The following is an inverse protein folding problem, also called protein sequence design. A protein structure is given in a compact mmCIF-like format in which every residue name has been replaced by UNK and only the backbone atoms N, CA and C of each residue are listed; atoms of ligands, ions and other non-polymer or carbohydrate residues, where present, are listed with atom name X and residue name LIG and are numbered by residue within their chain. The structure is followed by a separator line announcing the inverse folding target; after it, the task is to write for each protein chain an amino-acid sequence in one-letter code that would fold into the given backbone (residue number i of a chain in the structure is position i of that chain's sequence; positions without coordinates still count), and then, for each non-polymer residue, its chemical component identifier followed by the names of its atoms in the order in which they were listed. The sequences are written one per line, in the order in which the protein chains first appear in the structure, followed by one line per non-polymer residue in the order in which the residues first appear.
data_IF_884253444492
#
_entry.id   IF_884253444492
#
_cell.length_a   1.000
_cell.length_b   1.000
_cell.length_c   1.000
_cell.angle_alpha   90.00
_cell.angle_beta   90.00
_cell.angle_gamma   90.00
#
_symmetry.space_group_name_H-M   'P 1'
#
loop_
_entity.id
_entity.type
_entity.pdbx_description
1 polymer ?
#
# COMPACT_ATOMS: atom_id res chain seq x y z
N UNK A 1 -32.73 -43.76 -1.53
CA UNK A 1 -32.59 -42.31 -0.64
C UNK A 1 -31.15 -42.05 -0.11
N UNK A 2 -30.31 -41.47 -1.51
CA UNK A 2 -29.06 -41.41 -1.50
C UNK A 2 -28.44 -40.07 -1.07
N UNK A 3 -27.73 -40.26 0.43
CA UNK A 3 -27.46 -39.14 0.70
C UNK A 3 -26.10 -38.96 0.26
N UNK A 4 -25.82 -37.65 -0.93
CA UNK A 4 -24.69 -36.90 -1.60
C UNK A 4 -24.38 -36.46 -0.01
N UNK A 5 -22.57 -36.53 -0.17
CA UNK A 5 -21.43 -36.31 0.67
C UNK A 5 -20.98 -34.93 -0.07
N UNK A 6 -21.26 -33.80 0.66
CA UNK A 6 -20.47 -32.38 0.08
C UNK A 6 -19.10 -32.37 -0.20
N UNK A 7 -18.35 -32.18 -1.02
CA UNK A 7 -16.45 -32.42 -1.23
C UNK A 7 -16.18 -31.11 -1.11
N UNK A 8 -15.63 -30.91 -0.36
CA UNK A 8 -14.44 -30.31 -0.26
C UNK A 8 -14.33 -28.58 0.22
N UNK A 9 -14.65 -28.37 1.31
CA UNK A 9 -13.46 -27.47 1.72
C UNK A 9 -11.91 -27.36 1.43
N UNK A 10 -11.31 -26.61 1.15
CA UNK A 10 -9.63 -26.16 0.55
C UNK A 10 -9.52 -25.83 -0.23
N UNK A 11 -8.74 -24.33 -0.44
CA UNK A 11 -7.64 -24.17 -0.86
C UNK A 11 -6.97 -23.53 0.35
N UNK A 12 -6.41 -24.08 1.46
CA UNK A 12 -5.00 -23.49 1.86
C UNK A 12 -4.32 -23.13 1.20
N UNK A 13 -4.03 -21.59 1.17
CA UNK A 13 -3.14 -20.77 0.65
C UNK A 13 -1.48 -21.61 0.97
N UNK A 14 -0.94 -21.82 0.30
CA UNK A 14 0.42 -22.38 0.64
C UNK A 14 1.21 -20.89 1.26
N UNK A 15 1.82 -21.74 2.64
CA UNK A 15 2.44 -20.84 3.68
C UNK A 15 3.28 -19.96 2.04
N UNK A 16 3.73 -18.85 2.21
CA UNK A 16 4.41 -18.12 1.41
C UNK A 16 6.04 -18.24 1.72
N UNK A 17 7.20 -17.90 1.03
CA UNK A 17 7.88 -18.38 1.62
C UNK A 17 8.83 -17.33 2.71
N UNK A 18 8.71 -18.12 3.77
CA UNK A 18 9.36 -17.66 4.80
C UNK A 18 10.51 -17.11 5.05
N UNK A 19 11.11 -16.36 4.03
CA UNK A 19 12.22 -15.53 3.84
C UNK A 19 12.78 -14.75 5.10
N UNK A 20 13.24 -14.69 6.02
CA UNK A 20 13.62 -13.92 6.78
C UNK A 20 14.94 -13.10 6.29
N UNK A 21 14.83 -11.76 5.29
CA UNK A 21 15.65 -11.49 5.07
C UNK A 21 15.38 -10.12 5.98
N UNK A 22 16.16 -10.03 6.87
CA UNK A 22 16.37 -8.48 7.77
C UNK A 22 16.39 -7.30 6.44
N UNK A 23 15.54 -6.45 6.27
CA UNK A 23 16.09 -5.26 5.69
C UNK A 23 16.85 -4.55 6.32
N UNK A 24 17.76 -4.37 6.40
CA UNK A 24 18.42 -3.21 7.24
C UNK A 24 17.88 -1.47 6.49
N UNK A 25 16.84 -1.11 7.32
CA UNK A 25 16.31 0.26 7.19
C UNK A 25 17.16 1.05 8.35
N UNK A 26 17.89 1.83 7.66
CA UNK A 26 18.55 3.08 8.68
C UNK A 26 17.57 3.64 9.40
N UNK A 27 17.52 3.28 10.56
CA UNK A 27 16.34 3.92 11.12
C UNK A 27 17.22 5.26 11.44
N UNK A 28 16.48 6.19 11.06
CA UNK A 28 16.75 8.07 11.30
C UNK A 28 16.60 7.87 12.81
N UNK A 29 17.39 7.68 13.43
CA UNK A 29 17.61 8.24 15.42
C UNK A 29 17.35 9.85 15.14
N UNK A 30 16.55 10.33 15.07
CA UNK A 30 16.34 11.94 15.29
C UNK A 30 16.91 12.03 16.71
N UNK A 31 18.74 12.54 17.07
CA UNK A 31 19.28 12.88 18.31
C UNK A 31 18.59 14.52 18.13
N UNK A 32 17.40 14.58 19.29
CA UNK A 32 17.15 15.69 19.69
C UNK A 32 18.11 16.15 20.93
N UNK A 33 18.95 16.47 20.59
CA UNK A 33 20.22 16.93 21.81
C UNK A 33 19.33 18.56 22.10
N UNK A 34 18.69 18.40 23.09
CA UNK A 34 18.04 19.72 23.73
C UNK A 34 18.80 19.89 24.51
N UNK A 35 19.90 21.26 24.78
CA UNK A 35 20.56 21.63 25.10
C UNK A 35 19.95 22.38 26.41
N UNK A 36 19.15 22.18 27.41
CA UNK A 36 19.24 23.35 28.69
C UNK A 36 20.08 22.54 29.71
N UNK A 37 21.10 23.19 30.66
CA UNK A 37 21.66 22.74 31.23
C UNK A 37 21.26 22.24 32.74
N UNK A 38 21.76 21.07 32.91
CA UNK A 38 21.51 20.34 34.06
C UNK A 38 21.08 18.97 34.10
N UNK A 39 21.87 18.05 34.80
CA UNK A 39 21.88 16.72 35.00
C UNK A 39 21.35 15.99 33.64
N UNK A 40 22.34 15.05 32.80
CA UNK A 40 22.62 14.59 31.69
C UNK A 40 21.80 13.05 32.38
N UNK A 41 20.24 12.92 31.86
CA UNK A 41 19.36 11.57 31.88
C UNK A 41 19.78 10.80 30.49
N UNK A 42 20.64 10.54 30.22
CA UNK A 42 21.38 9.44 28.96
C UNK A 42 19.64 8.70 29.61
N UNK A 43 18.51 8.84 28.65
CA UNK A 43 18.01 8.58 28.18
C UNK A 43 18.18 7.47 27.20
N UNK A 44 18.62 6.10 27.70
CA UNK A 44 18.77 4.68 26.83
C UNK A 44 17.42 4.63 26.11
N UNK A 45 17.34 5.02 24.62
CA UNK A 45 16.95 5.34 23.77
C UNK A 45 17.06 3.59 23.17
N UNK A 46 15.90 2.66 23.36
CA UNK A 46 16.28 1.40 23.08
C UNK A 46 16.23 1.53 21.30
N UNK A 47 17.11 0.63 20.97
CA UNK A 47 16.92 0.39 18.98
C UNK A 47 15.64 -0.22 19.21
N UNK A 48 14.87 0.40 17.82
CA UNK A 48 13.86 -0.12 17.06
C UNK A 48 14.51 -0.93 15.83
N UNK A 49 13.76 -1.56 15.63
CA UNK A 49 14.22 -2.53 14.51
C UNK A 49 12.90 -3.32 13.82
N UNK A 50 12.77 -3.16 12.14
CA UNK A 50 11.47 -3.59 11.40
C UNK A 50 12.00 -4.73 10.97
N UNK A 51 11.11 -5.84 11.14
CA UNK A 51 11.05 -7.12 10.74
C UNK A 51 9.91 -7.24 10.01
N UNK A 52 10.25 -7.28 8.53
CA UNK A 52 9.81 -7.08 7.62
C UNK A 52 9.25 -8.39 6.31
N UNK A 53 7.83 -8.70 6.46
CA UNK A 53 7.75 -10.20 5.71
C UNK A 53 6.37 -9.71 4.69
N UNK A 54 6.64 -9.42 3.85
CA UNK A 54 5.70 -8.74 3.16
C UNK A 54 4.81 -9.82 2.39
N UNK A 55 3.37 -9.41 2.64
CA UNK A 55 2.16 -9.95 2.03
C UNK A 55 1.06 -9.00 1.74
N UNK A 56 0.71 -8.08 2.37
CA UNK A 56 0.06 -7.31 1.79
C UNK A 56 0.59 -5.66 1.37
N UNK A 57 0.32 -5.36 0.20
CA UNK A 57 0.87 -4.28 -0.94
C UNK A 57 0.15 -3.84 -0.86
N UNK A 58 0.32 -2.44 -1.01
CA UNK A 58 -0.51 -1.20 -0.70
C UNK A 58 0.10 -0.45 -1.71
N UNK A 59 -0.52 0.17 -3.33
CA UNK A 59 -0.01 0.84 -4.40
C UNK A 59 -0.51 2.37 -4.55
N UNK A 60 0.02 3.08 -4.39
CA UNK A 60 -0.79 4.40 -4.84
C UNK A 60 -0.94 4.65 -6.26
N UNK A 61 -1.65 5.70 -6.73
CA UNK A 61 -2.26 6.16 -8.05
C UNK A 61 -0.94 5.83 -9.37
N UNK A 62 -0.27 6.30 -8.73
CA UNK A 62 1.29 7.03 -9.65
C UNK A 62 1.80 5.24 -10.27
N UNK A 63 1.40 4.59 -9.03
CA UNK A 63 1.80 2.51 -9.48
C UNK A 63 1.06 2.28 -10.30
N UNK A 64 -0.02 2.41 -9.75
CA UNK A 64 -1.23 1.68 -11.56
C UNK A 64 -0.77 2.84 -12.68
N UNK A 65 -0.40 3.82 -12.82
CA UNK A 65 -0.14 4.79 -13.89
C UNK A 65 1.16 4.32 -14.89
N UNK A 66 2.01 4.23 -13.94
CA UNK A 66 3.39 4.04 -14.15
C UNK A 66 3.59 2.58 -13.97
N UNK A 67 3.15 1.63 -13.54
CA UNK A 67 3.48 0.15 -13.17
C UNK A 67 2.76 -0.87 -13.41
N UNK A 68 1.83 -0.53 -14.43
CA UNK A 68 0.21 -1.51 -14.33
C UNK A 68 0.73 -2.86 -14.17
N UNK A 69 1.61 -3.11 -15.30
CA UNK A 69 2.52 -4.62 -15.45
C UNK A 69 2.81 -4.87 -14.72
N UNK A 70 3.71 -4.41 -13.86
CA UNK A 70 4.14 -4.84 -12.20
C UNK A 70 3.25 -5.31 -11.45
N UNK A 71 2.23 -4.43 -11.16
CA UNK A 71 0.96 -4.75 -10.33
C UNK A 71 0.14 -6.11 -11.21
N UNK A 72 0.10 -5.98 -11.81
CA UNK A 72 -0.04 -7.59 -12.55
C UNK A 72 0.62 -8.93 -12.26
N UNK A 73 2.00 -8.51 -12.25
CA UNK A 73 2.88 -9.86 -11.94
C UNK A 73 2.67 -10.01 -10.62
N UNK A 74 2.70 -9.45 -9.46
CA UNK A 74 2.63 -9.48 -8.10
C UNK A 74 1.24 -9.80 -8.33
N UNK A 75 0.17 -9.71 -8.73
CA UNK A 75 -0.75 -9.84 -8.41
C UNK A 75 -1.36 -11.75 -8.62
N UNK A 76 -0.39 -11.71 -9.53
CA UNK A 76 -0.52 -13.70 -10.06
C UNK A 76 0.64 -14.54 -10.00
N UNK A 77 1.14 -13.67 -9.51
CA UNK A 77 2.15 -14.57 -8.53
C UNK A 77 1.77 -15.18 -7.33
N UNK A 78 0.72 -14.69 -7.03
CA UNK A 78 -0.31 -15.85 -5.58
C UNK A 78 0.69 -15.20 -4.39
N UNK A 79 1.82 -14.71 -3.94
CA UNK A 79 2.17 -14.90 -2.69
C UNK A 79 1.88 -13.17 -2.06
N UNK A 80 0.98 -12.12 -2.41
CA UNK A 80 1.13 -11.18 -1.88
C UNK A 80 -0.80 -11.18 -2.43
N UNK A 81 -1.12 -10.32 -1.55
CA UNK A 81 -2.32 -9.52 -1.28
C UNK A 81 -2.13 -8.18 -1.56
N UNK A 82 -2.44 -7.74 -3.15
CA UNK A 82 -2.04 -6.27 -3.61
C UNK A 82 -3.60 -5.56 -2.58
N UNK A 83 -3.47 -4.43 -2.01
CA UNK A 83 -4.52 -3.97 -1.12
C UNK A 83 -4.87 -2.56 -1.65
N UNK A 84 -6.11 -1.93 -2.60
CA UNK A 84 -5.98 -0.83 -3.07
C UNK A 84 -6.54 -0.02 -1.98
N UNK A 85 -5.96 1.16 -1.62
CA UNK A 85 -6.69 2.22 -1.41
C UNK A 85 -8.03 2.67 -2.11
N UNK A 86 -9.28 2.94 -1.55
CA UNK A 86 -10.63 3.36 -1.67
C UNK A 86 -10.30 4.75 -2.83
N UNK A 87 -9.20 5.53 -1.97
CA UNK A 87 -9.02 6.72 -2.42
C UNK A 87 -8.50 6.59 -3.46
N UNK A 88 -7.54 5.58 -3.91
CA UNK A 88 -6.78 5.47 -5.28
C UNK A 88 -7.37 5.37 -6.57
N UNK A 89 -8.57 4.41 -6.32
CA UNK A 89 -9.63 3.81 -7.16
C UNK A 89 -10.37 5.14 -7.48
N UNK A 90 -10.86 5.93 -6.79
CA UNK A 90 -11.17 6.81 -7.14
C UNK A 90 -10.78 8.36 -7.82
N UNK A 91 -9.30 8.27 -7.68
CA UNK A 91 -8.45 9.05 -8.24
C UNK A 91 -8.25 8.60 -9.68
N UNK A 92 -8.20 6.80 -10.14
CA UNK A 92 -8.34 6.87 -10.99
C UNK A 92 -9.57 7.03 -11.65
N UNK A 93 -10.43 6.48 -11.57
CA UNK A 93 -11.92 7.18 -12.29
C UNK A 93 -11.78 8.35 -12.46
N UNK A 94 -11.57 9.01 -11.86
CA UNK A 94 -11.37 10.82 -12.09
C UNK A 94 -10.14 11.01 -13.40
N UNK A 95 -8.77 10.45 -13.06
CA UNK A 95 -7.96 10.50 -14.84
C UNK A 95 -8.56 10.15 -15.83
N UNK A 96 -9.65 8.81 -15.51
CA UNK A 96 -9.83 7.75 -16.67
C UNK A 96 -11.05 8.45 -17.34
N UNK A 97 -12.06 9.54 -16.69
CA UNK A 97 -12.82 10.38 -17.36
C UNK A 97 -12.45 11.51 -18.07
N UNK A 98 -11.33 12.05 -17.87
CA UNK A 98 -10.26 12.87 -18.23
C UNK A 98 -10.72 13.98 -17.82
N UNK A 99 -9.87 15.03 -17.40
CA UNK A 99 -11.01 17.24 -17.38
C UNK A 99 -11.82 17.02 -18.82
N UNK A 100 -13.11 17.01 -18.57
CA UNK A 100 -13.92 17.67 -19.40
C UNK A 100 -13.19 18.92 -19.53
N UNK A 101 -12.37 19.01 -20.45
CA UNK A 101 -11.82 21.24 -20.67
C UNK A 101 -13.28 21.41 -20.55
N UNK A 102 -13.85 22.19 -19.94
CA UNK A 102 -15.01 23.02 -19.83
C UNK A 102 -14.33 24.59 -20.53
N UNK A 103 -13.70 24.25 -21.98
CA UNK A 103 -13.22 25.27 -22.69
C UNK A 103 -14.19 24.72 -23.98
N UNK A 104 -15.02 26.06 -24.50
CA UNK A 104 -14.36 27.28 -24.66
C UNK A 104 -13.57 27.20 -25.89
N UNK A 105 -13.69 27.42 -27.18
CA UNK A 105 -13.13 27.15 -28.44
C UNK A 105 -12.11 27.83 -28.61
N UNK A 106 -10.59 27.61 -27.94
CA UNK A 106 -9.70 28.34 -28.11
C UNK A 106 -8.40 27.93 -26.85
N UNK A 107 -7.72 26.98 -26.70
CA UNK A 107 -6.93 26.13 -25.94
C UNK A 107 -6.31 25.32 -26.71
N UNK A 108 -5.03 25.97 -27.61
CA UNK A 108 -3.88 25.32 -28.20
C UNK A 108 -3.11 24.54 -27.16
N UNK A 109 -2.73 23.40 -27.68
CA UNK A 109 -1.37 23.06 -26.49
C UNK A 109 -0.88 21.57 -27.22
N UNK A 110 -0.02 21.84 -28.08
CA UNK A 110 0.24 20.37 -28.96
C UNK A 110 1.41 19.62 -27.91
N UNK A 111 1.43 19.54 -26.40
CA UNK A 111 1.86 18.44 -26.29
C UNK A 111 1.79 18.09 -24.97
N UNK A 112 1.17 19.02 -23.95
CA UNK A 112 0.13 19.00 -22.92
C UNK A 112 -0.87 17.87 -22.71
N UNK A 113 -1.63 18.15 -24.10
CA UNK A 113 -2.78 17.65 -24.51
C UNK A 113 -2.52 15.57 -25.02
N UNK A 114 -1.40 15.50 -25.55
CA UNK A 114 -0.86 14.40 -25.30
C UNK A 114 0.04 13.77 -24.38
N UNK A 115 0.40 14.25 -23.15
CA UNK A 115 0.66 13.16 -22.43
C UNK A 115 -0.93 13.34 -21.10
N UNK A 116 -1.49 14.28 -21.32
CA UNK A 116 -3.00 13.97 -20.42
C UNK A 116 -3.72 12.66 -20.77
N UNK A 117 -3.59 12.50 -22.52
CA UNK A 117 -4.27 11.52 -23.17
C UNK A 117 -4.08 10.41 -22.30
N UNK A 118 -2.23 10.18 -22.25
CA UNK A 118 -1.65 9.16 -22.09
C UNK A 118 -1.65 8.66 -21.18
N UNK A 119 -2.06 10.00 -19.92
CA UNK A 119 -2.12 9.54 -18.40
C UNK A 119 -3.84 8.68 -18.13
N UNK A 120 -4.90 9.78 -19.31
CA UNK A 120 -6.03 8.85 -19.24
C UNK A 120 -6.40 7.66 -19.52
N UNK A 121 -5.16 7.19 -20.99
CA UNK A 121 -5.37 5.90 -21.32
C UNK A 121 -4.91 4.95 -20.38
N UNK A 122 -3.84 5.73 -19.61
CA UNK A 122 -3.53 4.25 -18.59
C UNK A 122 -4.40 4.37 -17.51
N UNK A 123 -5.27 4.96 -17.16
CA UNK A 123 -5.86 5.27 -15.82
C UNK A 123 -7.35 4.19 -16.16
N UNK A 124 -7.54 4.44 -17.96
CA UNK A 124 -8.66 3.59 -17.96
C UNK A 124 -8.22 2.27 -17.89
N UNK A 125 -7.09 2.01 -18.08
CA UNK A 125 -6.02 0.24 -18.11
C UNK A 125 -6.58 -0.04 -16.62
N UNK A 126 -6.02 0.86 -15.95
CA UNK A 126 -6.18 0.62 -14.48
C UNK A 126 -7.40 0.11 -13.85
N UNK A 127 -8.38 0.71 -14.25
CA UNK A 127 -9.29 0.64 -13.33
C UNK A 127 -10.05 -0.38 -14.13
N UNK A 128 -10.33 -0.63 -15.46
CA UNK A 128 -10.57 -2.09 -16.38
C UNK A 128 -10.03 -3.21 -16.08
N UNK A 129 -8.65 -2.93 -15.34
CA UNK A 129 -8.05 -4.07 -14.68
C UNK A 129 -8.78 -4.58 -13.51
N UNK A 130 -8.84 -3.64 -12.54
CA UNK A 130 -9.29 -3.63 -11.48
C UNK A 130 -10.82 -4.21 -11.15
N UNK A 131 -12.05 -3.76 -12.09
CA UNK A 131 -12.82 -3.87 -12.61
C UNK A 131 -13.27 -5.22 -12.35
N UNK A 132 -12.71 -5.83 -13.89
CA UNK A 132 -12.56 -7.12 -14.00
C UNK A 132 -11.35 -8.09 -13.10
N UNK A 133 -10.60 -7.80 -12.13
CA UNK A 133 -10.12 -8.48 -10.87
C UNK A 133 -11.47 -8.98 -9.85
N UNK A 134 -12.17 -7.88 -9.76
CA UNK A 134 -13.04 -7.83 -8.69
C UNK A 134 -14.33 -8.80 -9.18
N UNK A 135 -14.45 -8.79 -10.47
CA UNK A 135 -15.85 -9.60 -10.79
C UNK A 135 -15.28 -11.13 -10.89
N UNK A 136 -14.27 -11.08 -10.97
CA UNK A 136 -14.00 -12.43 -10.37
C UNK A 136 -13.08 -12.90 -9.59
N UNK A 137 -13.57 -11.89 -8.43
CA UNK A 137 -13.62 -12.01 -7.29
C UNK A 137 -11.74 -12.57 -6.86
N UNK A 138 -11.18 -12.05 -7.45
CA UNK A 138 -9.50 -12.04 -7.17
C UNK A 138 -9.11 -12.45 -6.09
N UNK A 139 -8.55 -13.51 -5.21
CA UNK A 139 -8.14 -13.07 -3.71
C UNK A 139 -7.02 -13.12 -3.13
N UNK A 140 -6.30 -12.51 -4.22
CA UNK A 140 -5.13 -11.49 -3.84
C UNK A 140 -5.41 -10.14 -4.53
N UNK A 141 -6.38 -9.87 -4.33
CA UNK A 141 -6.99 -8.49 -4.59
C UNK A 141 -8.03 -7.57 -3.33
N UNK A 142 -7.54 -7.04 -2.97
CA UNK A 142 -8.70 -6.08 -1.63
C UNK A 142 -8.79 -4.59 -2.31
N UNK A 143 -9.93 -4.12 -1.95
CA UNK A 143 -9.88 -2.78 -2.07
C UNK A 143 -10.23 -2.43 -0.07
N UNK A 144 -10.06 -1.25 0.14
CA UNK A 144 -10.04 -0.91 1.44
C UNK A 144 -10.65 0.80 1.53
N UNK A 145 -11.97 0.58 2.51
CA UNK A 145 -12.15 2.18 2.60
C UNK A 145 -10.83 2.97 3.46
N UNK A 146 -11.54 4.09 3.45
CA UNK A 146 -10.95 5.29 4.46
C UNK A 146 -11.31 4.69 6.12
N UNK A 147 -11.85 4.01 6.66
CA UNK A 147 -12.50 3.83 7.61
C UNK A 147 -11.93 1.89 7.88
N UNK A 148 -11.29 1.82 7.15
CA UNK A 148 -11.21 0.42 7.06
C UNK A 148 -11.71 -1.08 6.43
N UNK A 149 -12.78 -0.49 5.96
CA UNK A 149 -13.73 -2.01 5.39
C UNK A 149 -13.30 -2.64 4.25
N UNK A 150 -13.26 -3.13 4.16
CA UNK A 150 -12.39 -3.94 3.36
C UNK A 150 -14.05 -4.42 1.91
N UNK A 151 -13.49 -4.03 1.12
CA UNK A 151 -14.37 -4.26 -0.06
C UNK A 151 -14.85 -5.11 -0.77
N UNK A 152 -15.73 -6.03 -1.24
CA UNK A 152 -15.79 -7.71 -1.86
C UNK A 152 -16.11 -7.24 -3.41
N UNK A 153 -16.87 -5.70 -3.73
CA UNK A 153 -16.94 -5.59 -4.64
C UNK A 153 -16.45 -3.79 -5.09
N UNK A 154 -15.99 -3.51 -5.98
CA UNK A 154 -15.92 -1.64 -6.24
C UNK A 154 -17.08 -1.12 -7.67
N UNK A 155 -17.86 -1.89 -7.84
CA UNK A 155 -19.34 -1.31 -8.53
C UNK A 155 -19.95 -0.07 -8.23
N UNK A 156 -19.80 0.17 -6.66
CA UNK A 156 -20.60 1.03 -6.38
C UNK A 156 -19.70 1.46 -5.08
N UNK A 157 -18.91 2.74 -5.64
CA UNK A 157 -17.18 2.89 -4.97
C UNK A 157 -17.33 4.38 -4.33
N UNK A 158 -18.50 5.04 -3.63
CA UNK A 158 -18.75 6.33 -3.39
C UNK A 158 -18.22 5.86 -2.18
N UNK A 159 -18.14 6.86 -1.50
CA UNK A 159 -17.42 6.97 0.06
C UNK A 159 -17.80 8.81 0.94
N UNK A 160 -18.45 9.03 1.45
CA UNK A 160 -18.87 9.84 2.43
C UNK A 160 -17.01 10.78 3.40
N UNK A 161 -16.47 10.99 2.65
CA UNK A 161 -15.78 11.55 3.23
C UNK A 161 -15.21 13.29 4.08
N UNK A 162 -17.18 13.20 4.11
CA UNK A 162 -17.08 14.89 4.59
C UNK A 162 -16.47 14.97 6.47
N UNK A 163 -16.23 13.89 7.27
CA UNK A 163 -15.31 13.54 8.48
C UNK A 163 -14.01 13.54 8.10
N UNK A 164 -13.51 12.75 7.27
CA UNK A 164 -11.91 13.04 6.92
C UNK A 164 -11.48 13.61 7.17
N UNK A 165 -9.90 13.69 8.06
CA UNK A 165 -9.24 14.99 8.09
C UNK A 165 -7.71 14.43 7.35
N UNK A 166 -7.31 15.28 6.19
CA UNK A 166 -6.18 14.70 5.93
C UNK A 166 -6.13 14.70 4.16
N UNK A 167 -5.08 14.76 3.42
CA UNK A 167 -5.15 15.04 2.28
C UNK A 167 -4.91 13.18 1.89
N UNK A 168 -5.22 12.50 0.36
CA UNK A 168 -5.39 11.42 -0.25
C UNK A 168 -3.67 10.58 0.37
N UNK A 169 -2.76 11.79 0.78
CA UNK A 169 -1.62 10.33 0.72
C UNK A 169 -2.34 9.66 2.21
N UNK A 170 -2.56 10.51 3.37
CA UNK A 170 -3.04 10.20 4.72
C UNK A 170 -3.92 9.12 4.47
N UNK A 171 -4.79 9.17 3.56
CA UNK A 171 -5.94 7.97 3.45
C UNK A 171 -5.02 6.80 2.81
N UNK A 172 -4.11 6.85 2.15
CA UNK A 172 -2.81 5.51 1.85
C UNK A 172 -2.71 5.23 2.65
N UNK A 173 -2.20 6.30 3.59
CA UNK A 173 -0.96 5.69 4.82
C UNK A 173 -2.15 5.02 5.88
N UNK A 174 -3.22 5.73 6.14
CA UNK A 174 -4.40 4.67 7.03
C UNK A 174 -4.30 3.84 6.65
N UNK A 175 -4.73 3.41 4.98
CA UNK A 175 -4.80 2.09 4.37
C UNK A 175 -3.35 1.10 5.09
N UNK A 176 -2.46 1.46 4.75
CA UNK A 176 -1.46 0.94 5.36
C UNK A 176 -1.37 0.10 6.59
N UNK A 177 -1.63 1.31 7.87
CA UNK A 177 -1.63 1.22 9.08
C UNK A 177 -2.83 0.57 9.53
N UNK A 178 -3.59 0.21 9.34
CA UNK A 178 -4.92 -0.74 8.86
C UNK A 178 -4.11 -2.47 9.37
N UNK A 179 -3.38 -2.56 8.63
CA UNK A 179 -2.53 -3.65 8.69
C UNK A 179 -1.60 -3.74 9.61
N UNK A 180 -0.45 -2.57 10.61
CA UNK A 180 0.17 -2.80 11.30
C UNK A 180 -0.65 -3.00 12.70
N UNK A 181 -0.59 -4.38 12.51
CA UNK A 181 -1.59 -5.32 14.07
C UNK A 181 -0.05 -4.90 15.29
N UNK A 182 -0.27 -3.64 16.08
CA UNK A 182 1.04 -3.63 17.31
C UNK A 182 0.32 -3.98 18.32
N UNK A 183 0.94 -4.75 18.94
CA UNK A 183 0.53 -5.44 20.51
C UNK A 183 1.90 -5.87 21.17
N UNK A 184 1.44 -4.30 22.04
CA UNK A 184 2.12 -4.52 23.32
C UNK A 184 3.04 -5.51 23.26
N UNK A 185 2.73 -6.65 23.86
CA UNK A 185 3.39 -7.91 24.15
C UNK A 185 4.00 -8.91 22.69
N UNK A 186 4.21 -8.02 21.52
CA UNK A 186 4.95 -8.86 20.09
C UNK A 186 5.85 -7.81 20.47
N UNK A 187 6.62 -6.65 21.37
CA UNK A 187 7.23 -6.12 21.13
C UNK A 187 8.09 -5.71 22.55
N UNK A 188 7.85 -6.26 23.47
CA UNK A 188 8.53 -6.31 24.61
C UNK A 188 9.54 -6.98 24.88
N UNK A 189 11.12 -6.69 24.84
CA UNK A 189 11.54 -7.43 24.54
C UNK A 189 11.76 -8.30 26.22
N UNK A 190 12.22 -9.30 25.82
CA UNK A 190 12.60 -10.48 27.01
C UNK A 190 13.72 -10.02 28.18
N UNK A 191 14.66 -9.68 27.35
CA UNK A 191 15.76 -9.44 27.74
C UNK A 191 15.68 -7.34 27.81
N UNK A 192 16.67 -7.14 28.80
CA UNK A 192 16.85 -5.62 28.99
C UNK A 192 17.16 -4.65 28.19
N UNK A 193 18.29 -5.78 27.19
CA UNK A 193 19.34 -4.97 26.00
C UNK A 193 18.79 -5.02 25.16
N UNK A 194 17.58 -6.45 24.76
CA UNK A 194 17.08 -6.57 23.36
C UNK A 194 16.60 -5.44 22.51
N UNK A 195 16.44 -5.30 21.32
CA UNK A 195 15.94 -4.10 20.45
C UNK A 195 14.50 -4.53 20.16
N UNK A 196 13.73 -3.04 20.12
CA UNK A 196 12.41 -3.54 20.26
C UNK A 196 11.90 -3.67 18.73
N UNK A 197 11.69 -5.15 18.66
CA UNK A 197 11.55 -5.39 17.25
C UNK A 197 9.54 -5.19 16.83
N UNK A 198 9.33 -4.31 15.49
CA UNK A 198 8.11 -4.00 15.19
C UNK A 198 8.06 -5.09 13.84
N UNK A 199 7.53 -6.46 13.76
CA UNK A 199 7.01 -7.13 12.94
C UNK A 199 5.49 -6.19 11.63
N UNK A 200 6.45 -6.37 10.16
CA UNK A 200 5.52 -5.62 9.29
C UNK A 200 5.28 -6.40 8.37
N UNK A 201 3.72 -6.63 8.17
CA UNK A 201 3.21 -7.86 6.99
C UNK A 201 3.25 -6.65 5.54
N UNK A 202 3.17 -5.33 5.96
CA UNK A 202 2.77 -4.41 4.86
C UNK A 202 3.52 -3.71 4.04
N UNK A 203 3.74 -3.59 3.00
CA UNK A 203 4.44 -2.81 1.90
C UNK A 203 3.95 -1.37 1.22
N UNK A 204 3.92 -0.13 1.53
CA UNK A 204 3.61 0.90 0.53
C UNK A 204 4.76 0.77 -1.18
N UNK A 205 3.88 0.67 -1.91
CA UNK A 205 4.35 0.93 -2.97
C UNK A 205 4.03 1.97 -3.49
N UNK A 206 5.66 2.94 -3.67
CA UNK A 206 5.59 4.20 -4.47
C UNK A 206 6.45 4.88 -4.63
N UNK A 207 6.95 5.90 -5.81
CA UNK A 207 7.94 6.61 -6.03
C UNK A 207 8.08 7.70 -5.33
N UNK A 208 6.82 7.99 -4.85
CA UNK A 208 6.97 9.67 -4.54
C UNK A 208 7.38 9.66 -3.29
N UNK A 209 8.30 10.70 -3.08
CA UNK A 209 9.32 11.26 -1.86
C UNK A 209 8.57 11.79 -0.87
N UNK A 210 8.00 12.40 -0.67
CA UNK A 210 6.98 13.02 0.04
C UNK A 210 6.06 11.99 0.74
N UNK A 211 5.49 11.08 0.28
CA UNK A 211 4.17 9.83 0.55
C UNK A 211 5.79 8.72 1.54
N UNK A 212 6.66 8.58 0.26
CA UNK A 212 7.59 7.52 1.70
C UNK A 212 8.38 8.03 2.56
N UNK A 213 8.29 9.47 2.69
CA UNK A 213 9.00 10.11 4.16
C UNK A 213 7.83 10.01 4.94
N UNK A 214 6.90 10.50 4.43
CA UNK A 214 5.51 10.05 5.77
C UNK A 214 5.51 8.77 5.91
N UNK A 215 5.69 7.72 5.01
CA UNK A 215 5.20 6.45 5.65
C UNK A 215 6.46 6.03 6.34
N UNK A 216 7.45 6.38 6.18
CA UNK A 216 8.54 5.94 7.13
C UNK A 216 9.16 6.50 8.66
N UNK A 217 8.41 7.66 8.48
CA UNK A 217 7.78 8.11 9.90
C UNK A 217 7.26 7.54 10.67
N UNK A 218 6.29 6.90 9.80
CA UNK A 218 4.86 5.91 11.06
C UNK A 218 5.70 4.31 10.80
N UNK A 219 6.97 4.19 10.73
CA UNK A 219 7.42 3.18 10.67
C UNK A 219 6.71 1.58 9.81
N UNK A 220 6.01 2.36 8.20
CA UNK A 220 5.62 1.55 7.41
C UNK A 220 6.91 1.58 6.26
N UNK A 221 7.14 0.31 5.99
CA UNK A 221 7.89 -0.68 4.60
C UNK A 221 7.55 0.93 3.63
N UNK A 222 8.36 0.85 2.56
CA UNK A 222 7.89 1.15 1.24
C UNK A 222 9.25 1.17 0.74
N UNK A 223 8.99 0.55 -0.70
CA UNK A 223 9.55 0.57 -1.75
C UNK A 223 8.89 1.06 -3.26
N UNK A 224 9.59 1.23 -4.38
CA UNK A 224 9.46 1.23 -5.48
C UNK A 224 8.68 -0.11 -6.30
N UNK A 225 8.13 0.28 -7.13
CA UNK A 225 7.29 -1.27 -8.24
C UNK A 225 8.32 -2.40 -8.64
N UNK A 226 9.69 -1.62 -9.32
CA UNK A 226 10.18 -2.38 -10.24
C UNK A 226 11.76 -2.60 -8.75
N UNK A 227 11.77 -2.15 -7.88
CA UNK A 227 12.73 -3.30 -6.51
C UNK A 227 11.85 -4.04 -6.06
N UNK A 228 10.55 -3.87 -5.86
CA UNK A 228 10.00 -4.71 -4.99
C UNK A 228 9.89 -6.14 -6.24
N UNK A 229 9.45 -5.92 -7.29
CA UNK A 229 9.61 -6.82 -8.41
C UNK A 229 10.86 -7.74 -7.97
N UNK A 230 11.78 -6.88 -8.39
CA UNK A 230 13.28 -7.77 -8.54
C UNK A 230 13.56 -8.64 -7.40
N UNK A 231 13.30 -7.96 -5.77
CA UNK A 231 13.58 -8.85 -4.41
C UNK A 231 12.34 -9.76 -4.72
N UNK A 232 11.15 -9.65 -5.34
CA UNK A 232 10.09 -10.77 -5.20
C UNK A 232 10.59 -12.08 -6.03
N UNK A 233 11.45 -11.45 -7.01
CA UNK A 233 11.82 -12.31 -7.91
C UNK A 233 10.96 -12.81 -9.05
N UNK A 234 10.02 -11.97 -9.48
CA UNK A 234 8.94 -11.84 -9.89
C UNK A 234 9.11 -10.64 -10.99
N UNK A 235 9.74 -11.06 -11.59
CA UNK A 235 10.40 -9.87 -12.77
C UNK A 235 10.44 -10.81 -14.58
#
# INVERSE_FOLDING_TARGET
MVRHENPGIGRICPEGPRRNSSYPQQAMAGTAAQQHGGQAVLQTCRQLELEIRPLFLVPDTNGFIDHLGGLKKLMSCGLYILVVPLIVITELDGLAKGQDNRGGPGGAGGSSGAHARGVQERAKAAVSFLEQAFEVREPCLRALTSRGNQLESIAFRSEDTSGQQGNNDDLILSCCLHYCKDKAKDFMPTQRDEPVRLHREVVLLTDDRNLRVKALTRNVPVRDIPAFLNWAKVG
#
